data_IF_186921362777
#
_entry.id   IF_186921362777
#
_cell.length_a   1.000
_cell.length_b   1.000
_cell.length_c   1.000
_cell.angle_alpha   90.00
_cell.angle_beta   90.00
_cell.angle_gamma   90.00
#
_symmetry.space_group_name_H-M   'P 1'
#
loop_
_entity.id
_entity.type
_entity.pdbx_description
1 polymer ?
#
# COMPACT_ATOMS: atom_id res chain seq x y z
N UNK A 1 -0.37 9.89 -29.27
CA UNK A 1 -1.35 10.62 -28.49
C UNK A 1 -1.37 11.93 -28.82
N UNK A 2 -2.17 12.88 -29.60
CA UNK A 2 -2.16 14.23 -30.12
C UNK A 2 -3.08 14.81 -28.89
N UNK A 3 -2.43 15.92 -28.33
CA UNK A 3 -3.26 17.37 -27.61
C UNK A 3 -3.51 18.14 -28.88
N UNK A 4 -4.69 19.00 -28.80
CA UNK A 4 -5.12 20.28 -29.72
C UNK A 4 -5.66 21.41 -28.72
N UNK A 5 -5.27 22.39 -29.08
CA UNK A 5 -5.61 23.63 -28.41
C UNK A 5 -6.18 23.54 -26.78
N UNK A 6 -5.32 23.01 -26.16
CA UNK A 6 -5.54 22.86 -24.94
C UNK A 6 -5.35 24.43 -24.01
N UNK A 7 -6.41 24.34 -23.48
CA UNK A 7 -6.67 25.53 -23.21
C UNK A 7 -7.05 26.13 -21.13
N UNK A 8 -6.68 24.67 -20.59
CA UNK A 8 -6.96 24.75 -19.06
C UNK A 8 -5.99 25.83 -18.53
N UNK A 9 -6.37 26.38 -17.57
CA UNK A 9 -5.46 27.82 -16.79
C UNK A 9 -4.57 28.51 -17.56
N UNK A 10 -3.23 27.88 -17.17
CA UNK A 10 -2.10 28.84 -17.95
C UNK A 10 -2.44 28.53 -19.43
N UNK A 11 -2.68 27.78 -20.01
CA UNK A 11 -2.09 27.01 -21.10
C UNK A 11 -3.10 28.28 -22.15
N UNK A 12 -1.68 28.20 -23.59
CA UNK A 12 -2.36 29.40 -24.06
C UNK A 12 -2.36 28.11 -25.63
N UNK A 13 -3.46 27.27 -26.34
CA UNK A 13 -4.16 27.31 -27.29
C UNK A 13 -2.93 26.21 -27.88
N UNK A 14 -2.59 24.81 -26.80
CA UNK A 14 -1.17 24.46 -26.56
C UNK A 14 -1.73 23.64 -27.67
N UNK A 15 -1.12 22.99 -28.41
CA UNK A 15 -1.27 21.81 -29.52
C UNK A 15 0.53 20.75 -29.49
N UNK A 16 0.09 19.96 -29.56
CA UNK A 16 1.62 18.98 -29.12
C UNK A 16 1.40 17.41 -30.11
N UNK A 17 2.12 16.74 -30.32
CA UNK A 17 1.77 15.14 -30.17
C UNK A 17 2.87 14.30 -29.62
N UNK A 18 2.56 13.64 -28.16
CA UNK A 18 2.95 12.63 -27.05
C UNK A 18 3.41 11.40 -28.24
N UNK A 19 4.49 10.82 -28.31
CA UNK A 19 4.81 9.49 -28.68
C UNK A 19 4.73 8.62 -28.21
N UNK A 20 4.58 7.69 -28.59
CA UNK A 20 3.99 6.18 -27.72
C UNK A 20 5.20 5.36 -27.72
N UNK A 21 5.54 4.72 -26.66
CA UNK A 21 6.21 3.68 -26.27
C UNK A 21 8.14 3.89 -26.15
N UNK A 22 7.89 5.59 -25.35
CA UNK A 22 8.94 6.08 -25.58
C UNK A 22 8.60 7.47 -23.80
N UNK A 23 9.69 7.13 -23.12
CA UNK A 23 9.54 8.39 -22.02
C UNK A 23 9.49 9.41 -22.55
N UNK A 24 8.63 10.03 -22.39
CA UNK A 24 8.35 11.70 -22.75
C UNK A 24 8.61 12.37 -21.14
N UNK A 25 9.56 13.92 -21.33
CA UNK A 25 9.77 14.12 -20.18
C UNK A 25 9.07 15.57 -20.81
N UNK A 26 8.13 16.30 -19.47
CA UNK A 26 7.75 17.79 -19.42
C UNK A 26 8.29 18.83 -18.76
N UNK A 27 8.73 19.46 -19.34
CA UNK A 27 9.97 20.29 -18.65
C UNK A 27 9.26 21.77 -18.67
N UNK A 28 9.63 22.52 -17.48
CA UNK A 28 9.46 24.40 -17.69
C UNK A 28 9.32 24.87 -16.09
N UNK A 29 9.44 26.24 -16.10
CA UNK A 29 9.36 26.85 -14.78
C UNK A 29 7.86 26.53 -14.16
N UNK A 30 7.84 26.89 -12.89
CA UNK A 30 7.00 26.97 -11.89
C UNK A 30 5.53 27.76 -12.29
N UNK A 31 4.25 27.28 -12.69
CA UNK A 31 3.62 27.99 -13.30
C UNK A 31 3.06 27.46 -14.51
N UNK A 32 4.17 27.06 -15.33
CA UNK A 32 4.15 27.04 -16.67
C UNK A 32 3.07 26.45 -17.62
N UNK A 33 2.37 25.96 -16.81
CA UNK A 33 1.12 24.71 -16.82
C UNK A 33 1.14 23.47 -16.78
N UNK A 34 2.40 22.98 -16.93
CA UNK A 34 2.44 21.20 -17.07
C UNK A 34 1.87 20.41 -15.97
N UNK A 35 1.38 20.66 -15.23
CA UNK A 35 0.36 20.03 -14.10
C UNK A 35 -0.84 20.02 -14.50
N UNK A 36 -1.37 21.04 -15.15
CA UNK A 36 -2.76 21.68 -16.04
C UNK A 36 -3.09 20.84 -17.37
N UNK A 37 -1.85 20.63 -17.81
CA UNK A 37 -1.57 19.93 -19.20
C UNK A 37 -2.01 18.19 -18.77
N UNK A 38 -1.05 17.92 -18.12
CA UNK A 38 -0.84 16.39 -17.57
C UNK A 38 -1.70 15.93 -16.62
N UNK A 39 -2.80 16.73 -15.84
CA UNK A 39 -3.01 16.09 -14.65
C UNK A 39 -4.69 16.50 -15.28
N UNK A 40 -5.17 17.64 -15.87
CA UNK A 40 -6.31 18.56 -16.46
C UNK A 40 -6.93 17.99 -17.84
N UNK A 41 -5.72 18.15 -18.49
CA UNK A 41 -6.40 17.92 -20.10
C UNK A 41 -6.07 16.23 -20.29
N UNK A 42 -4.85 16.06 -19.95
CA UNK A 42 -4.69 14.61 -20.31
C UNK A 42 -5.21 13.34 -19.44
N UNK A 43 -4.97 13.44 -18.32
CA UNK A 43 -5.26 12.31 -17.42
C UNK A 43 -6.67 12.25 -16.82
N UNK A 44 -7.65 13.42 -17.03
CA UNK A 44 -9.30 13.79 -16.78
C UNK A 44 -9.82 12.62 -17.97
N UNK A 45 -9.68 12.50 -18.95
CA UNK A 45 -9.98 12.30 -19.86
C UNK A 45 -9.77 10.43 -19.82
N UNK A 46 -9.50 9.56 -18.90
CA UNK A 46 -9.49 8.39 -18.93
C UNK A 46 -9.31 7.53 -20.02
N UNK A 47 -8.50 8.04 -21.22
CA UNK A 47 -8.15 7.04 -22.78
C UNK A 47 -9.53 7.43 -23.37
N UNK A 48 -10.44 8.32 -23.16
CA UNK A 48 -11.85 8.74 -23.89
C UNK A 48 -11.12 9.66 -24.94
N UNK A 49 -11.09 9.62 -26.17
CA UNK A 49 -11.49 11.04 -27.08
C UNK A 49 -12.24 12.12 -26.61
N UNK A 50 -11.06 13.54 -26.25
CA UNK A 50 -12.30 14.62 -26.28
C UNK A 50 -11.99 15.87 -27.54
N UNK A 51 -12.59 16.95 -27.70
CA UNK A 51 -11.87 18.10 -28.36
C UNK A 51 -10.33 18.29 -27.91
N UNK A 52 -9.86 18.56 -26.95
CA UNK A 52 -8.79 18.33 -26.45
C UNK A 52 -7.17 17.56 -26.63
N UNK A 53 -8.02 16.21 -26.73
CA UNK A 53 -7.22 15.20 -26.32
C UNK A 53 -7.63 13.83 -27.63
N UNK A 54 -6.73 13.16 -28.08
CA UNK A 54 -7.05 12.32 -29.17
C UNK A 54 -5.75 11.09 -29.16
N UNK A 55 -6.46 9.84 -28.32
CA UNK A 55 -5.54 8.71 -28.10
C UNK A 55 -5.42 8.18 -29.78
N UNK A 56 -4.42 7.63 -29.71
CA UNK A 56 -4.02 6.53 -30.66
C UNK A 56 -4.72 4.99 -30.05
N UNK A 57 -4.52 4.29 -31.55
CA UNK A 57 -5.11 3.17 -31.05
C UNK A 57 -3.85 1.96 -30.67
N UNK A 58 -3.98 1.70 -29.02
CA UNK A 58 -2.84 1.34 -28.59
C UNK A 58 -2.78 1.11 -27.27
N UNK A 59 -3.17 2.30 -26.66
CA UNK A 59 -3.38 2.58 -25.11
C UNK A 59 -4.59 1.82 -24.76
N UNK A 60 -4.24 1.03 -23.69
CA UNK A 60 -5.36 0.21 -22.88
C UNK A 60 -5.69 0.83 -21.36
N UNK A 61 -4.86 1.08 -20.77
CA UNK A 61 -4.86 1.38 -19.26
C UNK A 61 -4.21 2.79 -19.12
N UNK A 62 -4.88 3.53 -18.55
CA UNK A 62 -3.65 4.66 -18.35
C UNK A 62 -3.37 4.79 -16.20
N UNK A 63 -2.71 5.02 -15.74
CA UNK A 63 -1.87 4.88 -14.77
C UNK A 63 -1.37 6.28 -14.67
N UNK A 64 -2.23 6.64 -13.61
CA UNK A 64 -1.57 8.30 -13.09
C UNK A 64 -1.22 8.11 -11.38
N UNK A 65 -0.09 8.44 -11.51
CA UNK A 65 0.89 8.54 -10.28
C UNK A 65 1.31 9.96 -9.76
N UNK A 66 0.56 10.17 -8.35
CA UNK A 66 0.26 11.94 -8.28
C UNK A 66 1.36 11.35 -7.01
N UNK A 67 1.66 13.27 -6.46
CA UNK A 67 2.27 13.03 -5.30
C UNK A 67 1.03 13.47 -3.88
N UNK A 68 -0.05 13.16 -4.62
CA UNK A 68 -1.22 12.58 -2.96
C UNK A 68 -0.75 11.67 -2.63
N UNK A 69 -0.57 11.72 -1.27
CA UNK A 69 -0.51 11.07 0.10
C UNK A 69 -1.63 10.05 0.10
N UNK A 70 -1.45 8.44 -0.03
CA UNK A 70 -2.43 7.64 -0.18
C UNK A 70 -3.28 7.87 1.17
N UNK A 71 -4.75 7.90 1.33
CA UNK A 71 -5.42 7.98 2.30
C UNK A 71 -5.23 6.83 3.25
N UNK A 72 -4.70 7.26 4.39
CA UNK A 72 -4.06 6.81 5.80
C UNK A 72 -5.07 6.03 6.35
N UNK A 73 -5.24 4.84 6.55
CA UNK A 73 -6.33 4.46 7.85
C UNK A 73 -5.04 3.74 8.91
N UNK A 74 -5.52 3.97 10.15
CA UNK A 74 -4.61 3.11 11.20
C UNK A 74 -4.36 2.25 11.08
N UNK A 75 -4.97 1.29 9.93
CA UNK A 75 -4.77 0.09 10.00
C UNK A 75 -4.14 -0.08 8.75
N UNK A 76 -4.23 0.55 7.67
CA UNK A 76 -3.54 0.35 6.51
C UNK A 76 -1.64 0.16 6.74
N UNK A 77 -1.03 -1.17 6.64
CA UNK A 77 0.48 -1.51 6.65
C UNK A 77 0.85 -2.10 5.12
N UNK A 78 2.08 -2.09 5.17
CA UNK A 78 2.81 -2.28 3.52
C UNK A 78 1.86 -3.75 3.63
N UNK A 79 1.66 -4.82 4.33
CA UNK A 79 1.57 -6.22 4.15
C UNK A 79 0.29 -6.01 3.83
N UNK A 80 -0.78 -5.72 4.11
CA UNK A 80 -1.86 -5.14 3.27
C UNK A 80 -2.21 -4.06 2.43
N UNK A 81 -1.42 -3.37 2.17
CA UNK A 81 -1.14 -2.64 0.62
C UNK A 81 -1.04 -2.73 -0.22
N UNK A 82 0.21 -4.20 -0.29
CA UNK A 82 0.15 -4.92 -1.08
C UNK A 82 -0.08 -6.42 -1.73
N UNK A 83 -1.07 -6.28 -0.75
CA UNK A 83 -2.17 -7.52 -0.74
C UNK A 83 -1.72 -8.77 -0.42
N UNK A 84 -0.46 -8.79 -0.02
CA UNK A 84 0.23 -10.02 0.80
C UNK A 84 0.18 -10.86 2.37
N UNK A 85 -0.76 -10.18 2.93
CA UNK A 85 -0.99 -10.11 4.10
C UNK A 85 -1.69 -12.01 4.18
N UNK A 86 -2.60 -11.55 3.13
CA UNK A 86 -3.49 -13.34 3.03
C UNK A 86 -3.20 -14.34 2.97
N UNK A 87 -1.60 -14.47 2.31
CA UNK A 87 -0.98 -15.35 2.28
C UNK A 87 -0.33 -15.69 3.21
N UNK A 88 0.29 -14.61 3.65
CA UNK A 88 0.62 -15.00 5.58
C UNK A 88 -0.26 -15.82 6.65
N UNK A 89 -1.10 -15.01 6.81
CA UNK A 89 -2.62 -15.64 7.47
C UNK A 89 -2.87 -16.88 7.25
N UNK A 90 -3.35 -17.31 5.88
CA UNK A 90 -3.16 -18.82 5.24
C UNK A 90 -2.24 -19.46 5.67
N UNK A 91 -0.74 -19.22 5.89
CA UNK A 91 0.36 -19.90 6.15
C UNK A 91 0.15 -20.55 7.92
N UNK A 92 -0.06 -18.98 8.70
CA UNK A 92 0.09 -19.33 10.29
C UNK A 92 -1.24 -20.58 10.84
N UNK A 93 -2.37 -20.43 9.73
CA UNK A 93 -3.83 -21.23 9.97
C UNK A 93 -2.79 -22.34 9.93
N UNK A 94 -2.17 -22.78 8.55
CA UNK A 94 -1.75 -23.91 8.30
C UNK A 94 -1.55 -24.66 9.25
N UNK A 95 -0.22 -23.80 10.12
CA UNK A 95 0.83 -24.40 10.63
C UNK A 95 -0.18 -24.16 12.35
N UNK A 96 -0.98 -23.98 12.44
CA UNK A 96 -1.73 -23.81 13.55
C UNK A 96 -2.35 -25.81 13.53
N UNK A 97 -3.55 -25.46 12.80
CA UNK A 97 -3.96 -26.78 12.72
C UNK A 97 -3.12 -27.99 12.79
N UNK A 98 -1.85 -27.77 12.17
CA UNK A 98 -0.41 -29.25 12.64
C UNK A 98 0.07 -29.35 13.87
N UNK A 99 -0.34 -27.68 14.96
CA UNK A 99 -0.17 -27.87 16.09
C UNK A 99 -1.22 -28.10 17.15
N UNK A 100 -2.27 -28.97 16.49
CA UNK A 100 -3.31 -29.15 17.10
C UNK A 100 -4.11 -27.66 17.71
N UNK A 101 -4.00 -26.86 17.24
CA UNK A 101 -4.85 -25.34 17.24
C UNK A 101 -5.68 -25.58 16.14
N UNK A 102 -6.70 -25.22 16.70
CA UNK A 102 -8.20 -24.62 15.65
C UNK A 102 -8.48 -23.62 14.94
N UNK A 103 -7.36 -22.60 14.78
CA UNK A 103 -7.02 -21.47 14.41
C UNK A 103 -7.22 -20.99 12.80
N UNK A 104 -8.34 -20.47 12.32
CA UNK A 104 -8.35 -20.13 10.95
C UNK A 104 -7.80 -19.06 10.74
N UNK A 105 -7.80 -18.92 9.19
CA UNK A 105 -6.77 -17.73 8.01
C UNK A 105 -7.71 -16.33 9.05
N UNK A 106 -8.87 -16.32 9.46
CA UNK A 106 -9.31 -15.44 10.25
C UNK A 106 -8.77 -14.44 11.20
N UNK A 107 -8.24 -15.55 12.31
CA UNK A 107 -8.15 -15.25 13.29
C UNK A 107 -6.96 -14.62 13.48
N UNK A 108 -5.68 -14.48 11.82
CA UNK A 108 -4.80 -14.32 12.12
C UNK A 108 -4.51 -12.45 11.75
N UNK A 109 -5.64 -12.19 11.21
CA UNK A 109 -5.81 -10.99 10.85
C UNK A 109 -6.32 -9.74 12.05
N UNK A 110 -5.14 -8.77 11.58
CA UNK A 110 -5.83 -7.99 13.06
C UNK A 110 -6.91 -6.83 12.75
N UNK A 111 -7.56 -6.91 11.50
CA UNK A 111 -8.21 -6.00 10.74
C UNK A 111 -9.77 -6.60 11.30
N UNK A 112 -9.76 -8.22 11.63
CA UNK A 112 -11.32 -8.57 11.46
C UNK A 112 -10.54 -10.29 11.88
N UNK A 113 -11.81 -10.97 12.80
CA UNK A 113 -11.81 -12.23 13.36
C UNK A 113 -11.46 -11.92 15.00
N UNK A 114 -11.25 -13.41 15.57
CA UNK A 114 -11.22 -13.14 16.97
C UNK A 114 -9.80 -13.52 17.94
N UNK A 115 -9.09 -13.48 16.70
CA UNK A 115 -7.72 -13.36 17.42
C UNK A 115 -6.67 -12.19 17.89
N UNK A 116 -7.33 -11.01 17.11
CA UNK A 116 -6.93 -9.59 17.57
C UNK A 116 -7.12 -9.07 19.21
N UNK A 117 -6.54 -8.56 19.39
CA UNK A 117 -6.38 -7.94 20.46
C UNK A 117 -7.60 -7.45 20.65
N UNK A 118 -8.43 -7.26 21.77
CA UNK A 118 -9.75 -7.12 21.96
C UNK A 118 -9.63 -5.59 22.64
N UNK A 119 -8.54 -5.29 23.39
CA UNK A 119 -8.42 -3.98 23.75
C UNK A 119 -8.48 -2.64 22.65
N UNK A 120 -7.42 -2.62 22.13
CA UNK A 120 -6.65 -1.61 20.84
C UNK A 120 -7.52 -2.33 19.83
N UNK A 121 -8.44 -3.23 19.93
CA UNK A 121 -9.18 -4.08 18.74
C UNK A 121 -8.03 -4.24 17.46
N UNK A 122 -6.89 -4.44 17.37
CA UNK A 122 -5.62 -5.19 16.51
C UNK A 122 -4.92 -3.36 16.08
N UNK A 123 -5.16 -2.33 16.61
CA UNK A 123 -4.39 -1.42 16.16
C UNK A 123 -2.93 -1.49 16.76
N UNK A 124 -2.62 -1.85 17.94
CA UNK A 124 -1.51 -1.84 18.57
C UNK A 124 -1.62 -0.50 19.28
N UNK A 125 -2.28 -0.10 19.04
CA UNK A 125 -2.04 1.47 20.11
C UNK A 125 -4.04 1.59 20.59
N UNK A 126 -3.41 2.83 21.49
CA UNK A 126 -5.26 3.26 21.98
C UNK A 126 -4.81 5.02 21.99
N UNK A 127 -6.08 5.82 21.75
CA UNK A 127 -6.18 6.87 22.00
C UNK A 127 -6.60 7.54 22.84
N UNK A 128 -5.53 8.12 23.72
CA UNK A 128 -6.18 9.21 24.55
C UNK A 128 -6.30 10.64 24.37
N UNK A 129 -7.45 10.72 24.56
CA UNK A 129 -8.41 12.24 24.47
C UNK A 129 -7.85 13.40 25.51
N UNK A 130 -6.99 14.66 25.00
CA UNK A 130 -6.25 15.60 25.61
C UNK A 130 -7.56 16.08 25.02
N UNK A 131 -8.40 17.18 26.29
CA UNK A 131 -9.30 18.03 25.86
C UNK A 131 -9.24 19.12 25.40
N UNK A 132 -8.13 19.57 25.51
CA UNK A 132 -7.71 20.44 24.27
C UNK A 132 -6.68 20.41 23.52
N UNK A 133 -5.95 19.36 23.41
CA UNK A 133 -4.57 18.97 22.12
C UNK A 133 -5.38 17.77 21.33
N UNK A 134 -4.33 17.49 20.35
CA UNK A 134 -4.79 16.76 19.61
C UNK A 134 -4.97 15.32 20.29
N UNK A 135 -5.45 14.46 20.15
CA UNK A 135 -5.65 12.73 20.25
C UNK A 135 -4.23 12.36 20.69
N UNK A 136 -3.28 11.65 21.38
CA UNK A 136 -2.12 10.85 21.40
C UNK A 136 -2.40 9.37 21.23
N UNK A 137 -1.73 9.18 20.63
CA UNK A 137 -1.83 7.22 20.50
C UNK A 137 -0.90 6.88 21.51
N UNK A 138 -0.85 5.77 22.28
CA UNK A 138 -0.57 5.23 23.43
C UNK A 138 0.10 3.60 22.80
N UNK A 139 1.01 3.00 22.89
CA UNK A 139 0.71 1.81 22.55
C UNK A 139 0.05 1.14 23.62
N UNK A 140 -0.68 0.46 23.08
CA UNK A 140 -1.75 -0.83 24.09
C UNK A 140 -1.07 -1.52 24.89
N UNK A 141 -1.76 -1.30 26.61
CA UNK A 141 -0.91 -1.80 27.64
C UNK A 141 -1.32 -2.98 27.78
N UNK A 142 -2.12 -3.54 27.12
CA UNK A 142 -2.80 -5.38 26.79
C UNK A 142 -2.06 -5.57 26.02
N UNK A 143 -1.48 -6.04 25.12
CA UNK A 143 -1.16 -6.37 23.62
C UNK A 143 0.69 -6.06 23.44
N UNK A 144 1.08 -4.54 24.27
CA UNK A 144 2.02 -4.37 23.91
C UNK A 144 2.30 -3.63 22.31
N UNK A 145 1.42 -3.24 21.43
CA UNK A 145 1.75 -3.31 19.98
C UNK A 145 2.04 -4.18 19.39
N UNK A 146 1.69 -5.38 19.75
CA UNK A 146 1.65 -7.01 18.61
C UNK A 146 0.53 -6.78 18.13
N UNK A 147 -0.69 -6.28 18.40
CA UNK A 147 -2.39 -6.32 18.23
C UNK A 147 -3.19 -7.72 17.85
N UNK A 148 -2.48 -8.52 18.63
CA UNK A 148 -2.79 -10.07 18.62
C UNK A 148 -3.03 -10.49 20.27
N UNK A 149 -3.79 -11.50 20.36
CA UNK A 149 -4.16 -12.12 21.47
C UNK A 149 -2.74 -12.88 21.54
N UNK A 150 -2.74 -13.54 23.17
CA UNK A 150 -1.14 -14.29 23.56
C UNK A 150 -1.21 -15.63 22.57
N UNK A 151 -2.34 -16.82 22.70
CA UNK A 151 -2.97 -17.58 22.18
C UNK A 151 -2.63 -17.66 20.42
N UNK A 152 -2.34 -16.54 20.01
CA UNK A 152 -2.19 -16.56 18.20
C UNK A 152 -0.94 -16.44 17.94
N UNK A 153 -0.05 -15.55 18.98
CA UNK A 153 1.39 -15.82 19.07
C UNK A 153 2.08 -16.60 19.97
N UNK A 154 1.52 -17.39 20.02
CA UNK A 154 2.03 -18.99 20.32
C UNK A 154 2.15 -20.09 19.37
N UNK A 155 1.32 -19.52 18.29
CA UNK A 155 1.56 -20.34 16.68
C UNK A 155 2.54 -19.34 15.89
N UNK A 156 3.51 -20.38 16.08
CA UNK A 156 5.38 -20.27 15.11
C UNK A 156 5.45 -20.63 14.12
N UNK A 157 5.70 -20.05 13.03
CA UNK A 157 6.49 -20.15 11.73
C UNK A 157 8.02 -19.80 11.52
N UNK A 158 8.89 -21.01 11.46
CA UNK A 158 10.31 -20.80 11.61
C UNK A 158 10.90 -19.88 12.88
N UNK A 159 10.21 -20.35 14.11
CA UNK A 159 10.43 -19.58 15.37
C UNK A 159 9.76 -18.42 15.63
N UNK A 160 8.90 -17.64 14.41
CA UNK A 160 8.54 -16.71 14.72
C UNK A 160 7.12 -16.36 14.55
N UNK A 161 6.59 -15.51 15.67
CA UNK A 161 4.65 -15.13 15.92
C UNK A 161 4.74 -14.27 14.15
N UNK A 162 3.19 -14.35 14.14
CA UNK A 162 2.69 -13.47 13.27
C UNK A 162 3.14 -12.20 13.33
N UNK A 163 2.92 -11.89 14.81
CA UNK A 163 3.65 -10.04 14.74
C UNK A 163 5.08 -10.14 14.63
N UNK A 164 5.81 -10.92 15.18
CA UNK A 164 7.70 -10.55 14.34
C UNK A 164 7.32 -11.00 13.19
N UNK A 165 6.59 -11.44 11.93
CA UNK A 165 6.85 -11.82 10.34
C UNK A 165 6.38 -10.03 10.55
N UNK A 166 5.06 -9.30 10.45
CA UNK A 166 5.27 -8.14 10.37
C UNK A 166 6.14 -6.94 11.14
N UNK A 167 6.47 -7.00 11.83
CA UNK A 167 8.01 -6.60 12.36
C UNK A 167 9.40 -6.43 11.36
N UNK A 168 9.16 -7.72 10.76
CA UNK A 168 10.12 -7.46 9.57
C UNK A 168 10.40 -6.59 8.93
N UNK A 169 11.62 -6.04 8.28
CA UNK A 169 11.52 -5.32 7.46
C UNK A 169 11.83 -6.20 6.22
N UNK A 170 11.44 -5.12 4.83
CA UNK A 170 11.13 -5.78 3.73
C UNK A 170 12.21 -6.97 3.11
N UNK A 171 13.30 -6.81 3.52
CA UNK A 171 14.46 -7.33 3.23
C UNK A 171 14.25 -8.97 4.08
N UNK A 172 14.16 -8.94 5.17
CA UNK A 172 13.90 -10.43 5.87
C UNK A 172 12.74 -10.52 6.24
N UNK A 173 11.53 -10.12 5.13
CA UNK A 173 10.37 -10.76 4.69
C UNK A 173 10.29 -11.56 3.69
N UNK A 174 11.20 -10.77 2.56
CA UNK A 174 12.23 -11.55 1.22
C UNK A 174 12.40 -12.75 1.30
N UNK A 175 13.37 -12.87 2.40
CA UNK A 175 13.55 -14.22 2.90
C UNK A 175 13.03 -15.32 3.35
N UNK A 176 11.89 -14.64 4.58
CA UNK A 176 10.75 -15.59 4.96
C UNK A 176 9.76 -15.87 3.95
N UNK A 177 9.37 -15.21 2.94
CA UNK A 177 8.40 -15.18 2.08
C UNK A 177 9.17 -17.08 1.28
N UNK A 178 10.08 -16.44 0.79
CA UNK A 178 10.99 -17.44 0.10
C UNK A 178 11.22 -18.70 0.45
N UNK A 179 11.97 -18.28 1.80
CA UNK A 179 11.77 -20.28 2.42
C UNK A 179 10.24 -20.77 3.04
N UNK A 180 9.41 -20.03 2.89
CA UNK A 180 7.83 -20.50 3.15
C UNK A 180 7.09 -20.89 2.17
N UNK A 181 7.49 -20.62 0.47
CA UNK A 181 6.95 -20.66 -0.42
C UNK A 181 5.81 -19.51 -0.47
N UNK A 182 6.33 -18.77 -0.30
CA UNK A 182 5.33 -17.30 -0.35
C UNK A 182 5.30 -16.38 -1.72
N UNK A 183 4.85 -15.78 -2.25
CA UNK A 183 5.04 -14.72 -2.96
C UNK A 183 5.73 -13.71 -2.88
N UNK A 184 6.53 -13.46 -2.75
CA UNK A 184 7.74 -12.12 -3.07
C UNK A 184 8.12 -11.65 -3.60
N UNK A 185 7.38 -11.71 -4.83
CA UNK A 185 7.27 -10.44 -5.70
C UNK A 185 7.00 -9.12 -6.05
N UNK A 186 6.23 -9.12 -5.30
CA UNK A 186 5.37 -7.61 -4.65
C UNK A 186 6.61 -6.62 -3.81
N UNK A 187 7.13 -7.60 -2.80
CA UNK A 187 8.35 -7.12 -1.84
C UNK A 187 9.63 -6.54 -2.38
N UNK A 188 9.77 -7.58 -2.97
CA UNK A 188 11.24 -7.28 -4.46
C UNK A 188 11.07 -6.31 -5.28
N UNK A 189 9.92 -5.62 -5.54
CA UNK A 189 10.04 -3.85 -6.45
C UNK A 189 10.10 -3.17 -5.36
N UNK A 190 9.53 -3.02 -3.92
CA UNK A 190 9.92 -1.96 -2.81
C UNK A 190 11.71 -2.15 -2.92
N UNK A 191 12.26 -3.02 -2.82
CA UNK A 191 13.77 -3.14 -2.96
C UNK A 191 14.55 -2.68 -3.82
N UNK A 192 14.00 -2.90 -5.35
CA UNK A 192 14.76 -1.79 -6.12
C UNK A 192 14.30 -0.45 -6.07
N UNK A 193 13.55 0.22 -4.86
CA UNK A 193 13.01 1.52 -5.16
C UNK A 193 14.15 1.95 -3.70
N UNK A 194 14.87 0.77 -2.98
CA UNK A 194 15.77 1.67 -2.44
C UNK A 194 14.56 1.75 -1.04
N UNK A 195 13.09 0.61 -0.61
CA UNK A 195 12.86 1.06 0.74
C UNK A 195 12.69 -0.54 1.22
N UNK A 196 13.88 -1.54 1.27
CA UNK A 196 14.10 -2.54 1.89
C UNK A 196 14.07 -2.62 2.88
N UNK A 197 14.65 -1.54 4.37
CA UNK A 197 14.64 -1.03 5.20
C UNK A 197 13.26 -1.10 6.54
N UNK A 198 12.23 -0.59 5.20
CA UNK A 198 10.71 -0.38 5.99
C UNK A 198 10.07 -1.64 6.71
N UNK A 199 9.49 -1.66 7.64
CA UNK A 199 8.93 -2.95 8.31
C UNK A 199 7.01 -2.79 7.87
N UNK A 200 7.27 -4.24 7.63
CA UNK A 200 6.35 -4.83 6.92
C UNK A 200 4.84 -4.50 7.41
N UNK A 201 4.84 -4.09 9.00
CA UNK A 201 3.77 -3.94 9.63
C UNK A 201 3.73 -2.88 10.65
#
# INVERSE_FOLDING_TARGET
>A
MKVKNAKTHNLRDLSLELPANCLSVITGVSGSGKSSLLLQEIAQNQLEDSKTVQWNKGFKDLIVITQKRPTRNKRSLIVTYLDVFDDVRALFAKKSKKANLSFSSSDFSFNAGNGRCPNCQGLGVVESNQLFFENIELTCPICHGTRYKDEILEVKVDGYSISDVLEFSIEEAIDFFVRNGLNSKPLQFLTKTNLAYISLG
#
